data_IF_062042241374
#
_entry.id   IF_062042241374
#
_cell.length_a   1.000
_cell.length_b   1.000
_cell.length_c   1.000
_cell.angle_alpha   90.00
_cell.angle_beta   90.00
_cell.angle_gamma   90.00
#
_symmetry.space_group_name_H-M   'P 1'
#
loop_
_entity.id
_entity.type
_entity.pdbx_description
1 polymer ?
#
# COMPACT_ATOMS: atom_id res chain seq x y z
N UNK A 1 19.06 -21.04 -53.86
CA UNK A 1 19.73 -20.21 -52.14
C UNK A 1 18.60 -19.94 -51.43
N UNK A 2 16.85 -20.73 -51.29
CA UNK A 2 15.76 -20.29 -50.69
C UNK A 2 16.00 -20.90 -49.67
N UNK A 3 16.44 -22.43 -49.35
CA UNK A 3 16.36 -23.04 -47.76
C UNK A 3 17.03 -22.35 -46.21
N UNK A 4 17.87 -22.12 -46.56
CA UNK A 4 19.08 -21.14 -45.46
C UNK A 4 17.80 -20.64 -44.69
N UNK A 5 16.66 -19.48 -45.05
CA UNK A 5 16.20 -19.03 -43.97
C UNK A 5 14.95 -19.64 -42.97
N UNK A 6 14.74 -20.79 -43.19
CA UNK A 6 13.28 -21.84 -42.69
C UNK A 6 14.16 -22.50 -41.51
N UNK A 7 15.78 -22.84 -41.33
CA UNK A 7 16.25 -23.83 -40.88
C UNK A 7 17.08 -22.28 -39.36
N UNK A 8 17.09 -21.31 -39.65
CA UNK A 8 17.64 -20.37 -39.09
C UNK A 8 16.54 -19.26 -38.03
N UNK A 9 15.27 -19.96 -38.81
CA UNK A 9 13.89 -19.05 -38.17
C UNK A 9 13.23 -20.35 -36.80
N UNK A 10 13.68 -21.19 -37.37
CA UNK A 10 13.44 -22.43 -36.53
C UNK A 10 13.98 -22.49 -34.80
N UNK A 11 15.72 -21.81 -35.50
CA UNK A 11 16.46 -22.51 -34.02
C UNK A 11 16.13 -20.74 -33.47
N UNK A 12 15.77 -19.41 -33.95
CA UNK A 12 16.09 -18.95 -32.75
C UNK A 12 14.44 -18.61 -32.42
N UNK A 13 13.17 -19.24 -33.21
CA UNK A 13 12.05 -19.46 -31.85
C UNK A 13 11.90 -20.55 -31.42
N UNK A 14 13.06 -21.81 -30.72
CA UNK A 14 13.12 -22.51 -30.32
C UNK A 14 13.89 -21.90 -29.02
N UNK A 15 14.68 -21.16 -29.25
CA UNK A 15 15.63 -20.62 -28.47
C UNK A 15 14.40 -19.47 -27.01
N UNK A 16 13.75 -18.40 -28.19
CA UNK A 16 12.92 -17.87 -27.45
C UNK A 16 11.62 -18.46 -26.82
N UNK A 17 11.63 -19.17 -27.05
CA UNK A 17 10.65 -20.34 -26.17
C UNK A 17 11.02 -20.64 -24.82
N UNK A 18 12.47 -21.40 -25.36
CA UNK A 18 13.20 -21.78 -24.44
C UNK A 18 13.27 -20.23 -22.67
N UNK A 19 13.75 -19.54 -23.51
CA UNK A 19 14.32 -18.05 -22.60
C UNK A 19 12.76 -17.56 -22.07
N UNK A 20 11.05 -17.54 -22.44
CA UNK A 20 10.30 -17.31 -22.03
C UNK A 20 9.61 -18.67 -20.92
N UNK A 21 9.75 -19.61 -20.97
CA UNK A 21 9.83 -20.20 -20.30
C UNK A 21 10.52 -20.30 -19.00
N UNK A 22 11.40 -20.54 -19.18
CA UNK A 22 12.61 -19.95 -18.17
C UNK A 22 12.16 -18.81 -17.39
N UNK A 23 12.07 -17.82 -17.75
CA UNK A 23 11.52 -16.33 -17.35
C UNK A 23 10.21 -16.62 -16.63
N UNK A 24 9.40 -17.75 -17.16
CA UNK A 24 7.92 -17.68 -16.45
C UNK A 24 7.89 -18.44 -15.59
N UNK A 25 8.86 -19.70 -15.30
CA UNK A 25 9.58 -20.35 -14.12
C UNK A 25 10.52 -20.12 -12.83
N UNK A 26 10.93 -19.44 -13.12
CA UNK A 26 11.57 -18.19 -12.05
C UNK A 26 10.43 -17.61 -11.68
N UNK A 27 9.59 -16.75 -12.22
CA UNK A 27 8.45 -15.41 -11.75
C UNK A 27 7.54 -16.50 -10.68
N UNK A 28 7.47 -17.30 -10.81
CA UNK A 28 6.33 -18.76 -10.77
C UNK A 28 7.05 -19.16 -8.80
N UNK A 29 8.04 -19.36 -9.01
CA UNK A 29 9.18 -20.49 -7.98
C UNK A 29 9.44 -18.65 -7.06
N UNK A 30 9.71 -17.92 -7.49
CA UNK A 30 10.06 -17.12 -6.55
C UNK A 30 8.53 -16.62 -6.07
N UNK A 31 7.74 -16.26 -6.54
CA UNK A 31 6.60 -15.72 -6.24
C UNK A 31 5.78 -16.84 -5.06
N UNK A 32 5.89 -18.68 -4.77
CA UNK A 32 5.52 -19.55 -4.09
C UNK A 32 6.67 -19.05 -3.00
N UNK A 33 8.07 -19.26 -3.16
CA UNK A 33 8.39 -18.79 -1.79
C UNK A 33 8.60 -17.62 -0.97
N UNK A 34 8.34 -16.46 -1.76
CA UNK A 34 7.84 -15.45 -1.06
C UNK A 34 6.41 -15.34 -0.36
N UNK A 35 5.64 -16.15 -0.62
CA UNK A 35 4.19 -16.69 -0.38
C UNK A 35 4.06 -17.99 0.84
N UNK A 36 5.71 -18.32 0.87
CA UNK A 36 5.95 -19.00 1.85
C UNK A 36 6.78 -18.72 3.03
N UNK A 37 7.62 -17.79 3.12
CA UNK A 37 7.92 -17.09 3.75
C UNK A 37 7.20 -16.27 4.59
N UNK A 38 5.89 -15.67 4.44
CA UNK A 38 5.04 -15.27 4.97
C UNK A 38 4.26 -15.75 6.21
N UNK A 39 4.10 -17.62 5.95
CA UNK A 39 3.77 -17.90 7.19
C UNK A 39 4.48 -19.02 7.66
N UNK A 40 5.86 -18.48 8.98
CA UNK A 40 6.33 -19.38 9.59
C UNK A 40 6.63 -20.83 10.36
N UNK A 41 4.98 -20.72 10.37
CA UNK A 41 4.97 -22.37 11.19
C UNK A 41 4.06 -23.11 10.28
N UNK A 42 4.72 -23.41 8.85
CA UNK A 42 3.58 -24.11 8.13
C UNK A 42 4.74 -25.34 8.24
N UNK A 43 4.10 -26.48 8.56
CA UNK A 43 4.32 -28.22 8.80
C UNK A 43 5.42 -28.42 7.29
N UNK A 44 6.43 -28.47 7.07
CA UNK A 44 7.59 -29.15 5.91
C UNK A 44 6.86 -29.72 5.02
N UNK A 45 6.26 -30.85 5.84
CA UNK A 45 5.47 -32.13 4.61
C UNK A 45 4.32 -31.32 4.09
N UNK A 46 3.76 -30.36 4.50
CA UNK A 46 2.32 -29.55 3.50
C UNK A 46 3.16 -28.95 2.75
N UNK A 47 3.73 -28.28 2.92
CA UNK A 47 4.85 -26.89 1.56
C UNK A 47 5.44 -28.26 0.85
N UNK A 48 6.20 -29.41 1.18
CA UNK A 48 6.59 -30.44 -0.01
C UNK A 48 4.79 -30.51 -0.89
N UNK A 49 4.34 -30.90 -0.51
CA UNK A 49 2.49 -31.30 -0.80
C UNK A 49 2.61 -30.22 -2.07
N UNK A 50 2.37 -29.17 -1.29
CA UNK A 50 1.87 -27.51 -1.84
C UNK A 50 2.66 -27.58 -3.16
N UNK A 51 4.07 -27.70 -2.87
CA UNK A 51 4.92 -27.59 -4.50
C UNK A 51 4.88 -28.64 -5.29
N UNK A 52 4.97 -30.01 -4.76
CA UNK A 52 4.76 -31.14 -5.57
C UNK A 52 3.17 -30.99 -6.68
N UNK A 53 2.05 -30.31 -6.12
CA UNK A 53 0.80 -29.89 -6.72
C UNK A 53 0.95 -28.66 -7.78
N UNK A 54 1.98 -28.00 -7.65
CA UNK A 54 2.13 -26.51 -8.42
C UNK A 54 2.58 -27.18 -9.39
N UNK A 55 3.87 -28.10 -9.39
CA UNK A 55 4.90 -28.66 -10.05
C UNK A 55 3.93 -29.80 -11.43
N UNK A 56 2.94 -30.63 -10.42
CA UNK A 56 1.62 -31.07 -11.61
C UNK A 56 1.03 -30.46 -12.41
N UNK A 57 0.84 -29.55 -11.82
CA UNK A 57 -0.45 -28.01 -12.67
C UNK A 57 0.59 -27.46 -13.99
N UNK A 58 2.12 -27.30 -13.23
CA UNK A 58 2.38 -26.41 -14.55
C UNK A 58 2.74 -27.54 -15.57
N UNK A 59 3.31 -28.52 -14.89
CA UNK A 59 3.88 -29.71 -15.89
C UNK A 59 2.44 -29.87 -17.35
N UNK A 60 0.94 -30.04 -16.99
CA UNK A 60 -0.06 -30.06 -17.42
C UNK A 60 -0.37 -29.06 -18.12
N UNK A 61 -0.15 -27.27 -17.46
CA UNK A 61 -0.13 -26.67 -18.90
C UNK A 61 0.47 -26.53 -19.55
N UNK A 62 1.70 -26.83 -19.52
CA UNK A 62 2.59 -27.09 -20.28
C UNK A 62 2.60 -28.03 -22.25
N UNK A 63 1.83 -29.60 -21.51
CA UNK A 63 1.33 -30.16 -22.26
C UNK A 63 0.35 -29.66 -23.17
N UNK A 64 -0.84 -29.08 -22.74
CA UNK A 64 -1.51 -28.41 -22.91
C UNK A 64 -1.47 -27.29 -24.27
N UNK A 65 0.12 -26.05 -24.14
CA UNK A 65 0.09 -25.68 -24.62
C UNK A 65 1.20 -25.63 -25.89
N UNK A 66 1.99 -26.97 -25.63
CA UNK A 66 2.67 -27.71 -26.68
C UNK A 66 1.84 -28.27 -27.34
N UNK A 67 0.68 -29.03 -27.21
CA UNK A 67 -0.36 -29.70 -27.81
C UNK A 67 -0.87 -28.07 -28.84
N UNK A 68 -1.32 -27.43 -28.41
CA UNK A 68 -2.20 -26.14 -29.05
C UNK A 68 -0.93 -25.80 -30.09
N UNK A 69 0.01 -25.27 -29.34
CA UNK A 69 0.82 -25.11 -30.70
C UNK A 69 1.59 -26.01 -31.68
N UNK A 70 1.62 -27.29 -31.64
CA UNK A 70 1.81 -28.17 -32.75
C UNK A 70 0.61 -28.16 -34.16
N UNK A 71 -0.67 -28.07 -32.81
CA UNK A 71 -1.81 -27.93 -34.18
C UNK A 71 -1.60 -26.49 -34.79
N UNK A 72 -1.62 -25.49 -34.10
CA UNK A 72 -1.41 -24.53 -34.86
C UNK A 72 -0.64 -24.00 -36.02
N UNK A 73 0.44 -25.42 -36.24
CA UNK A 73 1.69 -25.41 -37.11
C UNK A 73 1.34 -26.07 -38.19
N UNK A 74 0.30 -26.46 -37.82
CA UNK A 74 0.40 -27.25 -39.31
C UNK A 74 -0.75 -26.81 -40.47
N UNK A 75 -1.46 -25.29 -40.02
CA UNK A 75 -1.94 -24.24 -41.02
C UNK A 75 -0.91 -24.06 -41.98
N UNK A 76 -1.27 -23.87 -43.20
CA UNK A 76 -0.65 -23.43 -44.18
C UNK A 76 0.10 -21.62 -44.00
N UNK A 77 1.12 -21.81 -44.74
CA UNK A 77 1.63 -20.24 -44.01
C UNK A 77 0.80 -19.09 -44.75
N UNK A 78 -0.41 -19.29 -45.79
CA UNK A 78 -1.14 -18.41 -46.59
C UNK A 78 -1.65 -17.15 -45.78
N UNK A 79 -2.38 -16.95 -44.52
CA UNK A 79 -2.51 -16.37 -43.60
C UNK A 79 -1.99 -15.66 -42.45
N UNK A 80 -0.19 -15.33 -42.45
CA UNK A 80 0.28 -14.29 -41.43
C UNK A 80 -0.20 -13.71 -40.54
N UNK A 81 -1.05 -13.07 -41.51
CA UNK A 81 -2.20 -11.51 -40.73
C UNK A 81 -3.51 -12.08 -39.48
N UNK A 82 -3.89 -13.34 -40.09
CA UNK A 82 -4.62 -14.20 -39.44
C UNK A 82 -3.75 -14.39 -37.35
N UNK A 83 -2.54 -15.33 -38.02
CA UNK A 83 -1.90 -15.75 -36.79
C UNK A 83 -1.30 -14.32 -36.03
N UNK A 84 -1.07 -13.71 -36.62
CA UNK A 84 -0.61 -11.96 -36.22
C UNK A 84 -1.81 -11.35 -34.98
N UNK A 85 -3.07 -11.24 -35.44
CA UNK A 85 -4.05 -11.08 -35.06
C UNK A 85 -4.87 -12.01 -33.77
N UNK A 86 -4.71 -13.46 -33.99
CA UNK A 86 -4.96 -14.36 -33.46
C UNK A 86 -4.00 -14.47 -31.80
N UNK A 87 -2.56 -14.21 -32.09
CA UNK A 87 -1.70 -14.26 -30.81
C UNK A 87 -1.87 -12.28 -29.93
N UNK A 88 -2.22 -11.45 -30.77
CA UNK A 88 -2.36 -10.10 -30.59
C UNK A 88 -3.85 -10.45 -29.58
N UNK A 89 -4.63 -11.13 -29.94
CA UNK A 89 -6.17 -11.40 -28.86
C UNK A 89 -6.02 -12.20 -27.99
N UNK A 90 -5.17 -13.51 -27.95
CA UNK A 90 -4.72 -14.19 -27.05
C UNK A 90 -3.40 -13.64 -26.05
N UNK A 91 -2.56 -12.60 -26.28
CA UNK A 91 -2.22 -11.39 -25.58
C UNK A 91 -3.10 -10.94 -24.56
N UNK A 92 -4.18 -10.26 -25.77
CA UNK A 92 -5.35 -8.95 -24.25
C UNK A 92 -5.75 -10.00 -23.80
N UNK A 93 -6.18 -11.20 -24.04
CA UNK A 93 -6.83 -12.01 -23.36
C UNK A 93 -5.85 -12.50 -21.81
N UNK A 94 -4.73 -13.19 -22.09
CA UNK A 94 -4.11 -13.44 -20.85
C UNK A 94 -3.76 -12.22 -20.17
N UNK A 95 -3.54 -10.80 -21.03
CA UNK A 95 -2.67 -9.61 -19.80
C UNK A 95 -4.54 -9.05 -19.00
N UNK A 96 -5.53 -9.23 -19.80
CA UNK A 96 -6.95 -9.00 -19.01
C UNK A 96 -7.40 -9.95 -17.73
N UNK A 97 -6.87 -11.19 -18.25
CA UNK A 97 -7.08 -12.21 -16.74
C UNK A 97 -6.00 -12.07 -16.00
N UNK A 98 -5.17 -11.39 -16.17
CA UNK A 98 -3.75 -11.34 -15.34
C UNK A 98 -4.05 -10.32 -14.38
N UNK A 99 -4.78 -9.24 -14.87
CA UNK A 99 -5.21 -7.73 -14.29
C UNK A 99 -6.11 -8.45 -13.28
N UNK A 100 -7.12 -9.10 -13.87
CA UNK A 100 -8.36 -9.47 -12.95
C UNK A 100 -8.14 -9.94 -11.63
N UNK A 101 -7.74 -11.18 -11.92
CA UNK A 101 -7.16 -11.58 -10.80
C UNK A 101 -6.32 -11.44 -9.89
N UNK A 102 -5.12 -10.32 -10.35
CA UNK A 102 -4.47 -9.42 -9.11
C UNK A 102 -5.79 -8.45 -8.45
N UNK A 103 -6.32 -8.11 -9.39
CA UNK A 103 -7.55 -7.13 -8.56
C UNK A 103 -8.48 -7.74 -7.82
N UNK A 104 -8.67 -9.17 -7.91
CA UNK A 104 -10.00 -10.11 -7.22
C UNK A 104 -9.04 -10.28 -5.73
N UNK A 105 -7.68 -10.66 -5.71
CA UNK A 105 -6.87 -10.98 -5.03
C UNK A 105 -6.47 -9.90 -3.86
N UNK A 106 -6.22 -8.43 -4.39
CA UNK A 106 -5.92 -7.24 -3.74
C UNK A 106 -7.34 -6.91 -3.08
N UNK A 107 -8.27 -6.75 -3.79
CA UNK A 107 -9.78 -7.35 -3.11
C UNK A 107 -9.99 -8.21 -1.88
N UNK A 108 -9.69 -9.67 -2.23
CA UNK A 108 -9.64 -9.96 -0.54
C UNK A 108 -8.33 -10.05 -0.02
N UNK A 109 -7.51 -9.34 -0.08
CA UNK A 109 -6.17 -9.12 1.01
C UNK A 109 -6.51 -7.95 1.81
N UNK A 110 -7.28 -6.63 1.25
CA UNK A 110 -8.02 -5.73 1.43
C UNK A 110 -9.15 -6.29 2.59
N UNK A 111 -10.11 -6.60 2.01
CA UNK A 111 -11.30 -7.02 2.69
C UNK A 111 -10.86 -7.92 3.98
N UNK A 112 -9.88 -8.85 3.84
CA UNK A 112 -9.33 -9.62 5.36
C UNK A 112 -8.87 -8.56 6.59
N UNK A 113 -7.83 -7.36 5.57
CA UNK A 113 -7.29 -6.37 6.82
C UNK A 113 -8.16 -5.33 7.02
N UNK A 114 -9.19 -5.36 6.74
CA UNK A 114 -10.13 -4.39 7.17
C UNK A 114 -11.71 -5.34 7.88
N UNK A 115 -11.71 -6.37 8.05
CA UNK A 115 -12.84 -7.38 8.21
C UNK A 115 -13.22 -6.56 9.92
N UNK A 116 -11.93 -7.05 10.45
CA UNK A 116 -12.08 -6.36 12.17
C UNK A 116 -12.06 -5.50 12.69
N UNK A 117 -11.35 -4.29 11.81
CA UNK A 117 -11.25 -2.71 12.27
C UNK A 117 -11.68 -1.95 11.12
N UNK A 118 -13.03 -1.38 11.23
CA UNK A 118 -13.24 -0.45 10.58
C UNK A 118 -12.97 1.32 10.40
N UNK A 119 -12.93 1.41 11.89
CA UNK A 119 -12.20 2.38 11.74
C UNK A 119 -10.86 3.19 11.78
N UNK A 120 -10.47 4.53 11.36
CA UNK A 120 -9.33 4.68 10.87
C UNK A 120 -8.58 5.44 12.03
N UNK A 121 -7.50 5.85 12.88
CA UNK A 121 -6.98 7.08 13.28
C UNK A 121 -6.16 7.39 12.34
N UNK A 122 -6.02 8.65 11.60
CA UNK A 122 -5.36 9.02 10.51
C UNK A 122 -4.49 10.32 11.31
N UNK A 123 -3.26 9.98 11.59
CA UNK A 123 -2.38 11.19 11.78
C UNK A 123 -1.50 11.83 10.54
N UNK A 124 -1.75 12.99 10.17
CA UNK A 124 -1.77 14.19 9.16
C UNK A 124 -1.03 15.20 9.44
N UNK A 125 0.31 14.81 8.48
CA UNK A 125 1.56 15.84 9.13
C UNK A 125 1.56 17.05 8.23
N UNK A 126 1.11 17.62 7.92
CA UNK A 126 0.95 18.35 6.43
C UNK A 126 1.78 19.91 6.86
N UNK A 127 2.73 20.14 6.02
CA UNK A 127 3.50 21.97 6.25
C UNK A 127 3.59 21.64 7.73
N UNK A 128 4.11 20.99 8.97
CA UNK A 128 4.58 21.28 10.29
C UNK A 128 3.06 21.78 10.68
N UNK A 129 1.85 20.97 10.72
CA UNK A 129 0.54 21.20 11.24
C UNK A 129 0.28 19.63 11.29
N UNK A 130 -0.50 19.61 12.62
CA UNK A 130 -1.36 18.37 12.60
C UNK A 130 -2.54 18.03 12.85
N UNK A 131 -3.26 17.75 11.89
CA UNK A 131 -4.39 17.61 11.69
C UNK A 131 -4.96 15.95 11.97
N UNK A 132 -4.86 15.40 13.21
CA UNK A 132 -5.71 13.87 13.58
C UNK A 132 -7.25 13.78 13.01
N UNK A 133 -7.24 12.99 12.33
CA UNK A 133 -8.92 12.54 12.06
C UNK A 133 -9.22 11.30 12.53
N UNK A 134 -10.12 11.07 13.18
CA UNK A 134 -10.84 9.86 13.10
C UNK A 134 -12.47 9.41 11.86
N UNK A 135 -12.01 8.28 11.17
CA UNK A 135 -13.24 7.98 10.22
C UNK A 135 -13.44 6.77 10.11
N UNK A 136 -14.69 6.35 9.42
CA UNK A 136 -15.18 4.79 8.97
C UNK A 136 -14.31 4.77 7.44
N UNK A 137 -13.80 3.55 7.13
CA UNK A 137 -12.97 3.26 6.40
C UNK A 137 -13.99 2.77 5.01
N UNK A 138 -14.94 2.27 5.35
CA UNK A 138 -16.61 1.86 4.11
C UNK A 138 -17.10 3.14 4.11
N UNK A 139 -17.74 3.94 4.96
CA UNK A 139 -18.48 5.22 4.51
C UNK A 139 -17.58 6.56 4.48
N UNK A 140 -16.50 6.58 4.31
CA UNK A 140 -15.83 7.24 4.38
C UNK A 140 -16.64 8.64 5.26
N UNK A 141 -16.73 8.62 6.48
CA UNK A 141 -17.92 9.34 7.43
C UNK A 141 -16.64 9.68 8.77
N UNK A 142 -16.76 10.89 8.77
CA UNK A 142 -15.59 11.46 9.28
C UNK A 142 -16.45 11.77 10.82
N UNK A 143 -16.18 11.36 11.83
CA UNK A 143 -16.31 11.54 13.66
C UNK A 143 -15.68 12.71 13.75
N UNK A 144 -14.12 13.23 13.53
CA UNK A 144 -13.62 13.89 14.45
C UNK A 144 -12.79 14.22 13.40
N UNK A 145 -12.30 16.16 13.36
CA UNK A 145 -11.22 16.20 12.62
C UNK A 145 -10.82 17.40 13.35
N UNK A 146 -9.71 17.19 14.30
CA UNK A 146 -9.26 17.63 15.12
C UNK A 146 -7.67 19.12 13.98
N UNK A 147 -7.69 19.94 14.73
CA UNK A 147 -6.26 20.54 14.33
C UNK A 147 -5.69 21.82 14.78
N UNK A 148 -4.17 21.99 15.07
CA UNK A 148 -3.78 22.49 15.85
C UNK A 148 -4.05 24.45 15.78
N UNK A 149 -5.16 24.57 14.80
CA UNK A 149 -6.12 26.12 15.09
C UNK A 149 -6.72 25.74 15.95
N UNK A 150 -7.73 24.76 16.38
CA UNK A 150 -8.83 24.36 17.67
C UNK A 150 -7.97 25.00 18.19
N UNK A 151 -6.82 24.57 18.71
CA UNK A 151 -5.98 24.98 19.88
C UNK A 151 -5.64 26.37 20.22
N UNK A 152 -5.37 26.99 19.05
CA UNK A 152 -5.42 27.70 19.24
C UNK A 152 -5.80 29.43 19.43
N UNK A 153 -6.91 28.96 18.63
CA UNK A 153 -8.33 29.76 18.93
C UNK A 153 -8.79 29.64 20.84
N UNK A 154 -8.68 28.39 21.34
CA UNK A 154 -8.95 28.21 22.52
C UNK A 154 -8.11 29.45 23.43
N UNK A 155 -6.76 29.26 23.40
CA UNK A 155 -5.80 30.08 23.94
C UNK A 155 -5.56 31.65 23.44
N UNK A 156 -6.21 32.11 22.51
CA UNK A 156 -6.00 33.44 21.77
C UNK A 156 -4.72 33.91 21.70
N UNK A 157 -3.87 32.78 21.10
CA UNK A 157 -2.03 32.79 20.87
C UNK A 157 -2.32 33.37 19.50
N UNK A 158 -0.81 33.74 19.38
CA UNK A 158 -0.41 34.23 18.01
C UNK A 158 -0.32 32.75 17.07
N UNK A 159 0.23 33.19 15.70
CA UNK A 159 0.33 32.24 14.83
C UNK A 159 1.39 31.16 15.01
N UNK A 160 2.68 31.89 15.98
CA UNK A 160 3.92 31.46 15.95
C UNK A 160 2.95 30.37 17.27
N UNK A 161 2.55 30.12 18.22
CA UNK A 161 2.28 29.49 18.85
C UNK A 161 1.82 27.59 18.29
N UNK A 162 1.52 27.64 16.97
CA UNK A 162 1.46 26.37 15.96
C UNK A 162 2.31 25.74 15.89
N UNK A 163 3.54 26.06 15.63
CA UNK A 163 4.46 25.61 15.89
C UNK A 163 5.50 24.90 17.06
N UNK A 164 4.72 25.35 18.33
CA UNK A 164 5.28 24.74 19.57
C UNK A 164 4.85 23.34 19.69
N UNK A 165 6.37 22.58 20.04
CA UNK A 165 5.69 21.36 20.38
C UNK A 165 4.77 21.06 21.53
N UNK A 166 4.97 21.68 22.36
CA UNK A 166 3.70 21.76 23.41
C UNK A 166 2.31 21.85 23.16
N UNK A 167 2.36 22.65 22.05
CA UNK A 167 0.74 22.31 21.48
C UNK A 167 0.51 21.63 21.05
N UNK A 168 1.28 20.59 19.68
CA UNK A 168 1.21 19.43 19.48
C UNK A 168 0.67 18.23 20.62
N UNK A 169 1.58 17.82 21.73
CA UNK A 169 1.37 17.02 22.71
C UNK A 169 -0.46 17.05 23.45
N UNK A 170 -0.39 18.85 23.85
CA UNK A 170 -1.83 19.50 23.97
C UNK A 170 -2.75 18.69 23.41
N UNK A 171 -2.29 18.73 22.02
CA UNK A 171 -3.94 18.30 20.60
C UNK A 171 -3.91 16.51 20.71
N UNK A 172 -2.49 16.30 21.05
CA UNK A 172 -2.21 14.81 21.40
C UNK A 172 -2.86 14.01 22.15
N UNK A 173 -2.72 14.59 23.62
CA UNK A 173 -3.79 14.40 25.24
C UNK A 173 -4.98 14.26 24.63
N UNK A 174 -5.42 15.65 23.76
CA UNK A 174 -7.32 16.20 23.64
C UNK A 174 -7.53 14.89 23.10
N UNK A 175 -6.57 14.21 21.97
CA UNK A 175 -7.41 13.25 21.11
C UNK A 175 -7.05 11.86 21.91
N UNK A 176 -6.37 11.65 22.78
CA UNK A 176 -6.31 10.64 23.96
C UNK A 176 -7.72 10.69 24.13
N UNK A 177 -8.27 11.72 24.93
CA UNK A 177 -9.46 11.40 25.84
C UNK A 177 -10.44 11.16 24.75
N UNK A 178 -10.63 11.99 23.56
CA UNK A 178 -11.38 11.15 22.96
C UNK A 178 -11.77 9.58 22.54
N UNK A 179 -10.46 9.11 22.18
CA UNK A 179 -10.48 7.84 21.92
C UNK A 179 -10.52 7.20 22.87
N UNK A 180 -10.21 7.23 24.44
CA UNK A 180 -10.85 6.82 25.71
C UNK A 180 -12.02 6.49 25.78
N UNK A 181 -12.79 7.92 25.65
CA UNK A 181 -14.50 7.67 25.68
C UNK A 181 -15.56 7.72 24.36
N UNK A 182 -14.72 7.70 23.50
CA UNK A 182 -15.06 7.08 22.12
C UNK A 182 -16.15 5.67 22.33
N UNK A 183 -15.97 5.15 22.65
CA UNK A 183 -16.40 3.25 22.57
C UNK A 183 -15.65 2.33 21.53
N UNK A 184 -14.92 3.14 20.90
CA UNK A 184 -14.06 2.32 20.29
C UNK A 184 -12.77 1.60 20.34
N UNK A 185 -12.90 0.30 20.58
CA UNK A 185 -11.64 -0.86 20.99
C UNK A 185 -10.76 -0.71 19.55
N UNK A 186 -10.72 -0.62 18.97
CA UNK A 186 -9.63 -0.88 17.75
C UNK A 186 -9.85 -0.06 16.49
N UNK A 187 -8.60 0.51 16.34
CA UNK A 187 -8.48 1.00 15.00
C UNK A 187 -7.28 1.27 14.12
N UNK A 188 -7.19 1.39 12.86
CA UNK A 188 -5.84 1.34 11.93
C UNK A 188 -5.40 2.70 12.26
N UNK A 189 -4.12 2.72 12.52
CA UNK A 189 -3.16 3.96 12.72
C UNK A 189 -2.68 4.43 11.57
N UNK A 190 -2.93 5.44 10.80
CA UNK A 190 -2.45 6.02 9.81
C UNK A 190 -1.83 7.53 9.53
N UNK A 191 -0.30 6.89 9.33
CA UNK A 191 0.76 7.70 9.46
C UNK A 191 0.93 8.49 7.92
N UNK A 192 -0.05 9.81 7.93
CA UNK A 192 0.62 10.78 6.45
C UNK A 192 1.90 12.27 6.57
N UNK A 193 2.28 11.37 5.39
CA UNK A 193 3.37 12.62 4.91
C UNK A 193 4.55 12.48 6.13
N UNK A 194 5.22 13.77 6.35
CA UNK A 194 6.46 13.45 7.36
C UNK A 194 6.27 13.61 8.70
N UNK A 195 6.00 12.91 9.68
CA UNK A 195 5.87 13.42 11.18
C UNK A 195 7.14 14.04 11.79
N UNK A 196 6.13 15.20 12.45
CA UNK A 196 7.00 15.85 13.36
C UNK A 196 6.64 15.63 14.95
N UNK A 197 7.39 15.22 15.76
CA UNK A 197 7.36 14.98 17.18
C UNK A 197 6.38 13.72 17.45
N UNK A 198 6.75 12.89 16.29
CA UNK A 198 6.21 11.43 15.96
C UNK A 198 6.19 10.35 17.84
N UNK A 199 7.04 10.79 18.05
CA UNK A 199 7.86 9.51 19.26
C UNK A 199 6.84 10.18 20.13
N UNK A 200 7.16 11.62 20.64
CA UNK A 200 6.47 12.13 22.08
C UNK A 200 5.14 11.83 21.74
N UNK A 201 4.32 12.38 20.37
CA UNK A 201 2.78 12.57 20.40
C UNK A 201 2.38 10.97 20.26
N UNK A 202 3.41 9.90 19.83
CA UNK A 202 2.76 8.33 19.59
C UNK A 202 2.26 8.06 21.62
N UNK A 203 3.65 7.99 22.37
CA UNK A 203 3.88 8.37 23.69
C UNK A 203 2.80 9.08 24.69
N UNK A 204 2.35 10.02 24.36
CA UNK A 204 0.99 10.99 24.99
C UNK A 204 -0.11 10.02 24.20
N UNK A 205 -0.27 9.23 22.70
CA UNK A 205 -1.20 8.68 22.37
C UNK A 205 -1.55 7.50 23.52
N UNK A 206 -0.18 6.89 24.01
CA UNK A 206 -0.36 5.33 24.67
C UNK A 206 -0.12 5.08 25.68
N UNK A 207 0.05 6.24 26.73
CA UNK A 207 -0.05 6.36 28.27
C UNK A 207 -0.76 7.43 28.72
N UNK A 208 -0.95 7.05 29.90
CA UNK A 208 -2.17 7.61 30.65
C UNK A 208 -1.73 9.39 30.85
N UNK A 209 -2.34 10.17 30.98
CA UNK A 209 -2.24 11.16 31.12
C UNK A 209 -1.53 11.61 32.85
N UNK A 210 -0.97 11.95 33.06
CA UNK A 210 -0.50 12.22 34.99
C UNK A 210 -1.25 12.97 35.55
N UNK A 211 -1.88 14.18 34.90
CA UNK A 211 -2.76 15.07 35.45
C UNK A 211 -4.39 14.70 35.96
N UNK A 212 -4.55 14.38 36.53
CA UNK A 212 -6.35 14.38 37.28
C UNK A 212 -7.23 15.27 36.74
N UNK A 213 -8.61 14.76 35.86
CA UNK A 213 -9.23 15.85 35.51
C UNK A 213 -10.83 14.99 35.29
N UNK A 214 -11.84 16.02 35.89
CA UNK A 214 -13.17 15.40 35.71
C UNK A 214 -13.82 14.84 34.02
N UNK A 215 -14.70 13.71 34.46
CA UNK A 215 -15.44 13.02 33.76
C UNK A 215 -15.75 13.87 32.77
N UNK A 216 -15.82 13.47 30.91
CA UNK A 216 -16.30 14.23 30.49
C UNK A 216 -18.08 14.22 30.31
N UNK A 217 -18.28 13.40 30.91
CA UNK A 217 -19.90 13.11 30.92
C UNK A 217 -20.61 12.75 32.31
N UNK A 218 -20.01 12.40 33.07
CA UNK A 218 -20.18 12.44 34.78
C UNK A 218 -19.62 13.66 36.02
N UNK A 219 -20.45 14.53 35.94
CA UNK A 219 -20.36 15.76 37.21
C UNK A 219 -19.68 15.70 38.01
N UNK A 220 -18.57 15.88 38.38
CA UNK A 220 -17.98 15.73 39.91
C UNK A 220 -17.29 14.87 40.37
N UNK A 221 -17.21 13.94 39.33
CA UNK A 221 -16.31 12.55 39.10
C UNK A 221 -15.04 13.12 38.80
N UNK A 222 -13.77 13.01 39.44
CA UNK A 222 -12.52 13.25 39.05
C UNK A 222 -11.63 11.89 38.69
N UNK A 223 -11.43 12.11 37.55
CA UNK A 223 -10.26 10.62 37.36
C UNK A 223 -9.17 10.90 36.66
N UNK A 224 -8.42 9.71 38.15
CA UNK A 224 -6.70 9.17 37.79
C UNK A 224 -6.86 8.39 36.26
N UNK A 225 -6.73 9.06 35.24
CA UNK A 225 -6.13 7.96 34.28
C UNK A 225 -5.28 6.82 34.10
N UNK A 226 -4.28 7.08 34.91
CA UNK A 226 -3.68 5.73 35.67
C UNK A 226 -4.14 4.41 35.94
N UNK A 227 -5.35 4.43 36.24
CA UNK A 227 -6.26 3.69 37.22
C UNK A 227 -7.15 2.98 35.45
N UNK A 228 -7.27 3.60 34.74
CA UNK A 228 -8.11 3.33 33.73
C UNK A 228 -7.29 2.04 32.75
N UNK A 229 -7.54 0.90 32.49
CA UNK A 229 -7.30 0.33 31.76
C UNK A 229 -7.19 0.79 29.87
N UNK A 230 -6.21 0.96 29.48
CA UNK A 230 -6.39 1.63 27.96
C UNK A 230 -7.44 0.53 27.36
N UNK A 231 -8.58 1.24 27.13
CA UNK A 231 -9.91 0.75 26.26
C UNK A 231 -9.40 0.09 24.79
N UNK A 232 -8.61 1.00 24.04
CA UNK A 232 -7.95 1.44 22.42
C UNK A 232 -7.01 0.38 22.45
N UNK A 233 -6.80 -0.11 21.03
CA UNK A 233 -5.77 -0.90 20.87
C UNK A 233 -5.63 -0.33 18.90
N UNK A 234 -4.41 -0.19 18.88
CA UNK A 234 -4.13 -0.20 16.74
C UNK A 234 -4.08 -1.92 16.73
N UNK A 235 -4.71 -1.85 15.73
CA UNK A 235 -4.22 -3.43 14.67
C UNK A 235 -3.22 -3.14 13.71
N UNK A 236 -3.57 -2.21 13.25
CA UNK A 236 -2.36 -2.32 12.30
C UNK A 236 -1.66 -0.42 11.93
N UNK A 237 -0.62 -0.44 11.66
CA UNK A 237 0.48 1.25 11.88
C UNK A 237 0.31 1.18 10.16
N UNK A 238 0.06 2.28 9.09
CA UNK A 238 0.52 2.10 7.65
C UNK A 238 1.27 3.55 7.75
N UNK A 239 1.87 3.85 6.98
CA UNK A 239 3.11 4.79 6.75
C UNK A 239 3.07 5.34 5.59
N UNK A 240 2.28 6.41 5.06
CA UNK A 240 1.76 6.82 3.61
C UNK A 240 2.90 7.98 3.25
N UNK A 241 3.63 7.85 2.17
CA UNK A 241 4.87 8.96 1.29
C UNK A 241 5.78 9.08 2.76
N UNK A 242 6.36 7.91 3.18
CA UNK A 242 7.69 7.85 3.91
C UNK A 242 8.78 8.61 2.67
N UNK A 243 9.50 9.24 2.82
CA UNK A 243 10.75 9.70 2.74
C UNK A 243 11.76 8.00 2.66
N UNK A 244 11.99 7.78 1.43
CA UNK A 244 13.01 6.51 0.92
C UNK A 244 13.52 6.46 2.26
N UNK A 245 13.92 5.63 2.96
CA UNK A 245 15.40 5.48 3.44
C UNK A 245 16.20 5.06 2.86
N UNK A 246 16.94 5.73 2.38
CA UNK A 246 18.19 5.97 1.22
C UNK A 246 18.84 6.80 0.81
N UNK A 247 20.03 7.14 -0.01
CA UNK A 247 20.30 7.73 -0.93
C UNK A 247 19.82 7.31 -2.48
N UNK A 248 18.03 7.29 -2.51
CA UNK A 248 17.59 7.57 -4.11
C UNK A 248 18.03 8.60 -4.52
N UNK A 249 19.11 8.93 -5.18
CA UNK A 249 19.39 10.09 -6.27
C UNK A 249 18.52 10.35 -6.85
N UNK A 250 17.43 11.36 -6.99
CA UNK A 250 16.18 11.29 -7.78
C UNK A 250 17.05 12.26 -8.63
N UNK A 251 16.80 11.76 -10.39
CA UNK A 251 17.20 12.76 -11.15
C UNK A 251 17.23 13.99 -10.89
N UNK A 252 18.18 15.00 -10.41
CA UNK A 252 17.84 16.49 -10.30
C UNK A 252 17.69 16.79 -12.07
N UNK A 253 16.64 17.51 -12.18
CA UNK A 253 16.27 18.90 -13.57
C UNK A 253 17.58 19.49 -13.69
N UNK A 254 18.36 19.15 -14.63
CA UNK A 254 20.05 19.58 -15.05
C UNK A 254 19.33 21.54 -14.79
N UNK A 255 20.40 22.31 -14.71
CA UNK A 255 20.03 23.95 -14.39
C UNK A 255 19.11 24.68 -15.16
N UNK A 256 19.23 24.37 -17.18
CA UNK A 256 18.71 24.60 -18.06
C UNK A 256 16.94 24.16 -17.87
N UNK A 257 16.78 22.96 -17.57
CA UNK A 257 15.46 22.32 -17.41
C UNK A 257 15.07 22.82 -16.22
N UNK A 258 15.49 23.42 -15.29
CA UNK A 258 15.18 24.02 -14.29
C UNK A 258 14.62 25.62 -14.34
N UNK A 259 16.09 26.36 -14.95
CA UNK A 259 15.15 27.72 -15.67
C UNK A 259 13.91 27.66 -16.40
N UNK A 260 13.56 26.63 -17.13
CA UNK A 260 12.70 26.86 -18.08
C UNK A 260 11.49 26.79 -17.46
N UNK A 261 11.23 25.10 -16.59
CA UNK A 261 10.32 25.16 -15.80
C UNK A 261 10.02 26.17 -14.70
N UNK A 262 11.18 26.82 -14.30
CA UNK A 262 10.35 28.53 -13.72
C UNK A 262 9.85 29.32 -13.98
N UNK A 263 10.14 29.85 -15.73
CA UNK A 263 9.73 30.15 -16.64
C UNK A 263 8.59 30.22 -16.92
N UNK A 264 8.10 28.88 -17.12
CA UNK A 264 6.68 28.25 -17.62
C UNK A 264 5.91 28.34 -16.27
N UNK A 265 6.26 28.06 -15.04
CA UNK A 265 5.26 28.45 -13.78
C UNK A 265 5.08 29.62 -13.32
N UNK A 266 6.07 30.38 -13.79
CA UNK A 266 6.14 32.28 -13.70
C UNK A 266 4.60 32.77 -14.81
N UNK A 267 4.90 32.37 -16.14
CA UNK A 267 3.98 32.92 -17.70
C UNK A 267 2.94 32.20 -16.55
N UNK A 268 2.50 30.99 -16.62
CA UNK A 268 1.19 30.70 -16.12
C UNK A 268 0.58 30.64 -14.46
N UNK A 269 1.52 31.56 -13.94
CA UNK A 269 1.09 32.37 -12.26
C UNK A 269 0.24 31.18 -11.47
N UNK A 270 1.27 29.73 -12.06
CA UNK A 270 0.71 28.68 -11.02
C UNK A 270 1.44 29.08 -9.78
N UNK A 271 0.51 29.21 -8.25
CA UNK A 271 0.92 29.31 -7.09
C UNK A 271 1.27 27.79 -6.68
N UNK A 272 2.38 27.99 -6.00
CA UNK A 272 2.92 26.61 -5.60
C UNK A 272 2.17 26.35 -4.11
#
# INVERSE_FOLDING_TARGET
>A
MKQISTKKSKILYSEFLKKYFIAQTVINTNFTLYALDYSKNFKKKLKKKITLMVLKRLQNKYKRVKFFFKFFFKFPVQNKLFLINFIKSLNIYYYSRFILVEFLRYKQTANLLFKHTRKILQLNFLRYRFFPKIYDYLTNYQYINLSLGMMSWRYKNKKSFKKNKLVYLLLANFLRKILLYSGIKSYILVIKKIPVYYKEIINSLLNPVIAPYEHPFEIGNILEEKNIKNPFWFSYILFYNNKPYGKLKLKKKGRLKRKISKKITMINRIVD
#
